data_IF_183391058077
#
_entry.id   IF_183391058077
#
_cell.length_a   1.000
_cell.length_b   1.000
_cell.length_c   1.000
_cell.angle_alpha   90.00
_cell.angle_beta   90.00
_cell.angle_gamma   90.00
#
_symmetry.space_group_name_H-M   'P 1'
#
loop_
_entity.id
_entity.type
_entity.pdbx_description
1 polymer ?
#
# COMPACT_ATOMS: atom_id res chain seq x y z
N UNK A 1 11.33 7.44 1.30
CA UNK A 1 10.00 7.02 1.05
C UNK A 1 9.62 7.51 -0.05
N UNK A 2 8.14 6.48 -0.24
CA UNK A 2 7.69 7.40 -1.24
C UNK A 2 6.60 6.88 -1.61
N UNK A 3 5.49 7.63 -2.09
CA UNK A 3 4.02 7.51 -1.73
C UNK A 3 2.86 8.21 -3.16
N UNK A 4 2.09 7.24 -3.24
CA UNK A 4 1.56 7.53 -4.39
C UNK A 4 -0.09 7.41 -3.55
N UNK A 5 -0.92 8.30 -4.39
CA UNK A 5 -2.22 8.49 -3.85
C UNK A 5 -3.46 8.48 -5.09
N UNK A 6 -4.17 7.78 -5.28
CA UNK A 6 -5.37 7.16 -5.71
C UNK A 6 -6.96 8.27 -5.35
N UNK A 7 -6.66 9.11 -5.18
CA UNK A 7 -7.78 9.64 -4.89
C UNK A 7 -9.50 9.86 -5.30
N UNK A 8 -10.37 8.65 -4.56
CA UNK A 8 -11.73 8.54 -5.32
C UNK A 8 -12.59 9.46 -4.70
N UNK A 9 -12.21 10.35 -4.17
CA UNK A 9 -13.46 11.36 -3.49
C UNK A 9 -14.64 12.27 -4.35
N UNK A 10 -13.91 12.47 -5.36
CA UNK A 10 -14.71 12.85 -6.38
C UNK A 10 -15.21 12.01 -7.60
N UNK A 11 -15.22 10.75 -6.97
CA UNK A 11 -15.81 9.42 -7.67
C UNK A 11 -17.37 9.38 -7.21
N UNK A 12 -17.77 7.90 -6.95
CA UNK A 12 -19.16 7.44 -6.54
C UNK A 12 -18.77 7.38 -5.01
N UNK A 13 -20.56 8.33 -4.41
CA UNK A 13 -20.18 7.86 -2.96
C UNK A 13 -19.78 6.59 -2.04
N UNK A 14 -20.39 5.85 -2.94
CA UNK A 14 -20.00 4.62 -2.37
C UNK A 14 -18.32 4.24 -2.58
N UNK A 15 -17.39 4.72 -3.15
CA UNK A 15 -16.12 5.09 -3.44
C UNK A 15 -15.23 5.86 -2.26
N UNK A 16 -16.10 6.62 -1.33
CA UNK A 16 -15.66 7.55 -0.42
C UNK A 16 -14.61 6.96 0.25
N UNK A 17 -13.56 8.00 0.06
CA UNK A 17 -11.87 7.72 0.62
C UNK A 17 -11.24 7.78 -0.64
N UNK A 18 -9.82 7.10 -0.33
CA UNK A 18 -9.53 6.52 -1.56
C UNK A 18 -8.46 5.73 -1.51
N UNK A 19 -7.13 5.35 -1.81
CA UNK A 19 -5.73 4.44 -1.83
C UNK A 19 -4.48 4.80 -1.57
N UNK A 20 -3.72 5.05 -0.13
CA UNK A 20 -2.46 5.09 -0.64
C UNK A 20 -1.65 4.11 -0.88
N UNK A 21 -1.18 4.36 -1.52
CA UNK A 21 0.55 3.11 -1.70
C UNK A 21 1.62 3.98 -1.69
N UNK A 22 2.08 2.92 -0.54
CA UNK A 22 3.62 3.13 0.58
C UNK A 22 4.77 2.24 0.04
N UNK A 23 6.20 3.06 -0.51
CA UNK A 23 6.95 1.89 -0.66
C UNK A 23 8.13 2.53 -0.04
N UNK A 24 9.20 1.77 0.14
CA UNK A 24 10.56 2.19 1.07
C UNK A 24 11.89 1.74 1.23
N UNK A 25 12.64 2.13 1.56
CA UNK A 25 13.73 1.54 1.31
C UNK A 25 13.88 0.18 2.56
N UNK A 26 14.76 -1.04 1.91
CA UNK A 26 14.63 -1.89 2.61
C UNK A 26 15.62 -1.93 4.08
N UNK A 27 16.31 -0.83 4.31
CA UNK A 27 17.05 -0.63 5.30
C UNK A 27 16.28 1.14 5.84
N UNK A 28 15.43 1.39 5.97
CA UNK A 28 14.90 2.85 6.58
C UNK A 28 15.70 3.06 7.75
N UNK A 29 15.77 4.43 8.06
CA UNK A 29 16.31 5.25 9.09
C UNK A 29 15.16 5.20 10.20
N UNK A 30 15.59 5.70 11.22
CA UNK A 30 14.23 5.77 12.51
C UNK A 30 13.43 6.84 11.87
N UNK A 31 13.58 8.31 11.10
CA UNK A 31 12.91 8.67 11.11
C UNK A 31 12.22 8.76 9.29
N UNK A 32 12.70 7.78 8.29
CA UNK A 32 12.13 7.33 7.76
C UNK A 32 11.00 6.45 8.32
N UNK A 33 11.08 5.90 9.32
CA UNK A 33 9.66 4.99 9.58
C UNK A 33 9.28 5.79 10.33
N UNK A 34 9.12 6.81 10.77
CA UNK A 34 8.45 7.67 11.60
C UNK A 34 7.92 8.60 10.76
N UNK A 35 8.39 8.70 9.67
CA UNK A 35 7.27 9.61 8.63
C UNK A 35 6.51 8.57 7.53
N UNK A 36 6.60 7.18 7.48
CA UNK A 36 5.67 6.06 7.30
C UNK A 36 4.89 6.34 8.32
N UNK A 37 4.79 6.35 9.59
CA UNK A 37 3.66 6.14 10.40
C UNK A 37 2.81 7.21 10.46
N UNK A 38 3.51 8.58 10.82
CA UNK A 38 2.84 9.81 10.31
C UNK A 38 1.92 9.46 9.15
N UNK A 39 2.61 9.76 8.12
CA UNK A 39 1.95 9.63 6.93
C UNK A 39 -0.12 8.61 6.72
N UNK A 40 0.77 7.65 7.20
CA UNK A 40 -0.32 6.73 7.16
C UNK A 40 -1.06 6.91 7.86
N UNK A 41 -0.80 7.22 9.09
CA UNK A 41 -2.05 7.86 10.12
C UNK A 41 -3.16 8.68 9.34
N UNK A 42 -2.28 9.62 9.16
CA UNK A 42 -3.37 10.74 8.55
C UNK A 42 -4.49 10.40 7.37
N UNK A 43 -3.99 9.50 6.53
CA UNK A 43 -5.29 8.84 5.52
C UNK A 43 -6.12 7.60 6.22
N UNK A 44 -5.34 7.02 7.07
CA UNK A 44 -6.38 5.86 7.77
C UNK A 44 -7.59 6.22 8.44
N UNK A 45 -6.91 7.41 9.09
CA UNK A 45 -7.97 8.00 9.94
C UNK A 45 -8.95 8.80 9.42
N UNK A 46 -8.88 8.87 8.01
CA UNK A 46 -10.36 9.54 6.88
C UNK A 46 -10.51 7.90 6.21
N UNK A 47 -10.14 7.12 6.75
CA UNK A 47 -11.14 5.58 5.92
C UNK A 47 -10.46 5.63 4.81
N UNK A 48 -9.00 5.93 4.55
CA UNK A 48 -8.27 5.70 3.21
C UNK A 48 -7.54 4.09 3.57
N UNK A 49 -7.78 3.15 2.21
CA UNK A 49 -7.39 1.80 1.94
C UNK A 49 -5.72 1.72 1.96
N UNK A 50 -4.87 1.09 2.47
CA UNK A 50 -3.55 1.08 2.40
C UNK A 50 -3.03 -0.10 1.47
N UNK A 51 -2.11 0.50 0.43
CA UNK A 51 -1.14 -0.37 0.02
C UNK A 51 0.04 -0.21 -0.01
N UNK A 52 0.75 -1.63 0.35
CA UNK A 52 2.68 -1.85 0.64
C UNK A 52 2.69 -3.32 0.08
N UNK A 53 4.39 -3.43 0.07
CA UNK A 53 5.12 -4.71 0.62
C UNK A 53 4.88 -5.24 1.91
N UNK A 54 4.25 -6.36 2.33
CA UNK A 54 4.50 -6.14 3.85
C UNK A 54 6.04 -6.83 4.13
N UNK A 55 6.64 -6.83 2.79
CA UNK A 55 7.33 -8.07 3.39
C UNK A 55 8.79 -6.99 3.20
N UNK A 56 8.14 -5.21 3.32
CA UNK A 56 9.64 -4.52 3.15
C UNK A 56 9.68 -3.73 5.01
N UNK A 57 10.35 -3.12 5.23
CA UNK A 57 10.13 -2.83 6.62
C UNK A 57 9.16 -2.05 6.35
N UNK A 58 9.48 -0.50 5.87
CA UNK A 58 8.33 0.36 6.06
C UNK A 58 6.95 -0.14 5.59
N UNK A 59 6.74 -0.93 4.54
CA UNK A 59 5.34 -1.66 3.82
C UNK A 59 4.78 -2.57 4.87
N UNK A 60 5.55 -3.25 5.77
CA UNK A 60 5.06 -3.71 7.06
C UNK A 60 4.66 -3.26 8.31
N UNK A 61 5.44 -1.51 8.57
CA UNK A 61 5.16 -0.47 9.44
C UNK A 61 3.73 0.08 8.46
N UNK A 62 3.21 -0.19 7.26
CA UNK A 62 1.74 0.49 6.57
C UNK A 62 1.03 -0.56 6.78
N UNK A 63 1.36 -1.80 6.82
CA UNK A 63 0.31 -2.74 7.01
C UNK A 63 -0.09 -2.75 8.18
N UNK A 64 0.78 -3.03 9.40
CA UNK A 64 0.01 -2.70 10.40
C UNK A 64 -0.56 -1.78 10.96
N UNK A 65 0.20 -0.31 10.74
CA UNK A 65 -0.70 0.91 10.79
C UNK A 65 -2.31 0.56 10.21
N UNK A 66 -2.69 0.11 9.06
CA UNK A 66 -3.76 -0.10 8.58
C UNK A 66 -4.68 -1.15 9.43
N UNK A 67 -3.93 -2.30 9.63
CA UNK A 67 -4.60 -3.17 10.49
C UNK A 67 -5.27 -2.72 11.89
N UNK A 68 -4.28 -1.70 12.60
CA UNK A 68 -4.59 -1.26 13.62
C UNK A 68 -6.23 -0.15 13.46
N UNK A 69 -5.83 0.63 12.47
CA UNK A 69 -7.19 1.37 12.48
C UNK A 69 -8.28 0.47 11.27
N UNK A 70 -7.99 -1.02 11.07
CA UNK A 70 -9.62 -1.36 10.18
C UNK A 70 -9.84 -1.06 9.21
N UNK A 71 -9.03 -0.63 8.77
CA UNK A 71 -9.11 0.23 7.41
C UNK A 71 -8.18 -1.49 6.37
N UNK A 72 -9.41 -1.35 5.06
CA UNK A 72 -8.16 -2.00 3.73
C UNK A 72 -6.95 -1.93 3.46
N UNK A 73 -6.73 -3.02 3.86
CA UNK A 73 -4.77 -3.25 3.17
C UNK A 73 -5.27 -4.01 1.75
N UNK A 74 -4.01 -3.80 0.86
CA UNK A 74 -3.71 -4.71 -0.78
C UNK A 74 -2.10 -4.87 -0.34
N UNK A 75 -1.72 -5.79 -0.88
CA UNK A 75 0.05 -6.05 -1.00
C UNK A 75 -0.39 -6.24 -2.52
N UNK A 76 1.37 -5.30 -2.75
CA UNK A 76 0.75 -4.94 -4.06
C UNK A 76 2.20 -6.47 -4.91
N UNK A 77 2.57 -7.19 -3.80
CA UNK A 77 3.46 -8.21 -4.11
C UNK A 77 2.41 -9.50 -4.88
N UNK A 78 0.81 -9.24 -4.71
CA UNK A 78 -0.07 -10.24 -5.33
C UNK A 78 -0.19 -9.28 -6.35
N UNK A 79 -0.09 -8.29 -7.13
CA UNK A 79 -0.41 -7.93 -8.30
C UNK A 79 0.56 -7.46 -9.40
N UNK A 80 1.61 -8.26 -8.65
CA UNK A 80 2.61 -8.30 -10.35
C UNK A 80 1.94 -9.38 -11.25
N UNK A 81 1.66 -9.05 -12.29
CA UNK A 81 1.31 -10.45 -13.22
C UNK A 81 2.36 -11.65 -13.05
N UNK A 82 1.02 -12.45 -13.04
CA UNK A 82 2.25 -13.80 -13.14
C UNK A 82 2.80 -13.73 -14.40
N UNK A 83 4.03 -13.81 -14.27
CA UNK A 83 4.77 -14.02 -15.82
C UNK A 83 4.28 -14.74 -16.65
N UNK A 84 3.88 -14.46 -17.85
CA UNK A 84 3.47 -15.73 -18.78
C UNK A 84 4.46 -16.16 -19.34
N UNK A 85 4.42 -16.89 -18.41
CA UNK A 85 5.20 -18.17 -19.45
C UNK A 85 4.86 -18.71 -20.70
N UNK A 86 5.80 -17.94 -21.55
CA UNK A 86 5.53 -18.52 -23.05
C UNK A 86 5.12 -20.23 -22.84
N UNK A 87 3.82 -20.56 -23.11
CA UNK A 87 3.61 -22.25 -22.62
C UNK A 87 4.46 -22.79 -24.52
N UNK A 88 5.45 -23.40 -24.81
CA UNK A 88 6.02 -23.98 -25.95
C UNK A 88 4.79 -24.53 -26.53
N UNK A 89 4.86 -24.51 -27.70
CA UNK A 89 3.54 -24.75 -28.55
C UNK A 89 4.14 -26.27 -28.72
N UNK A 90 3.12 -27.18 -29.12
CA UNK A 90 3.20 -28.80 -28.80
C UNK A 90 2.96 -28.74 -30.30
N UNK A 91 4.13 -29.40 -31.11
CA UNK A 91 3.97 -30.01 -32.29
C UNK A 91 3.74 -31.86 -32.05
#
# INVERSE_FOLDING_TARGET
MRVFIIDTSHMDPELQGGLIGVEGSLNPTGAEKQDCVETVSRYVMDGWAIAADPNAPIGWLAALTAETACVPFVNFNRLAPEELTPQPART
#
